data_IF_031503946168
#
_entry.id   IF_031503946168
#
_cell.length_a   1.000
_cell.length_b   1.000
_cell.length_c   1.000
_cell.angle_alpha   90.00
_cell.angle_beta   90.00
_cell.angle_gamma   90.00
#
_symmetry.space_group_name_H-M   'P 1'
#
loop_
_entity.id
_entity.type
_entity.pdbx_description
1 polymer ?
#
# COMPACT_ATOMS: atom_id res chain seq x y z
N UNK A 1 -32.96 2.50 30.86
CA UNK A 1 -31.26 2.26 31.00
C UNK A 1 -31.57 0.75 30.11
N UNK A 2 -32.24 0.60 29.60
CA UNK A 2 -32.84 -0.75 28.39
C UNK A 2 -32.25 -0.81 27.02
N UNK A 3 -32.19 0.82 26.75
CA UNK A 3 -32.01 0.72 25.33
C UNK A 3 -30.19 1.23 24.92
N UNK A 4 -29.95 1.60 25.71
CA UNK A 4 -28.28 1.83 26.15
C UNK A 4 -27.47 0.36 26.08
N UNK A 5 -27.94 -0.32 26.58
CA UNK A 5 -27.27 -2.10 26.72
C UNK A 5 -27.61 -3.05 25.31
N UNK A 6 -28.72 -2.62 24.80
CA UNK A 6 -29.03 -3.35 23.66
C UNK A 6 -27.92 -2.52 22.16
N UNK A 7 -27.93 -1.53 22.80
CA UNK A 7 -26.87 -0.91 21.65
C UNK A 7 -25.30 -1.37 21.87
N UNK A 8 -25.11 -1.44 22.88
CA UNK A 8 -23.75 -1.68 23.33
C UNK A 8 -23.08 -3.11 23.10
N UNK A 9 -24.34 -3.52 23.24
CA UNK A 9 -24.46 -5.41 22.77
C UNK A 9 -24.29 -6.07 20.96
N UNK A 10 -25.01 -5.03 20.44
CA UNK A 10 -25.01 -4.84 18.93
C UNK A 10 -23.82 -4.32 18.27
N UNK A 11 -23.06 -3.51 18.97
CA UNK A 11 -22.09 -2.86 18.87
C UNK A 11 -20.96 -3.89 18.97
N UNK A 12 -20.60 -4.41 20.15
CA UNK A 12 -19.82 -5.37 20.53
C UNK A 12 -19.61 -6.88 19.86
N UNK A 13 -21.12 -7.05 19.15
CA UNK A 13 -21.23 -8.37 18.34
C UNK A 13 -20.77 -8.10 17.28
N UNK A 14 -20.92 -6.61 16.33
CA UNK A 14 -20.92 -6.23 15.28
C UNK A 14 -18.96 -6.65 14.92
N UNK A 15 -18.48 -5.86 15.88
CA UNK A 15 -16.59 -5.43 15.87
C UNK A 15 -16.22 -6.94 16.08
N UNK A 16 -16.28 -7.75 16.92
CA UNK A 16 -16.04 -8.90 17.45
C UNK A 16 -16.18 -9.93 15.46
N UNK A 17 -17.42 -9.68 14.96
CA UNK A 17 -18.26 -10.35 13.90
C UNK A 17 -16.71 -10.06 12.50
N UNK A 18 -16.89 -8.24 13.12
CA UNK A 18 -15.76 -7.93 11.49
C UNK A 18 -14.15 -8.03 11.89
N UNK A 19 -13.49 -8.38 13.37
CA UNK A 19 -12.01 -8.72 13.64
C UNK A 19 -12.32 -10.07 13.80
N UNK A 20 -13.10 -10.73 13.75
CA UNK A 20 -12.96 -11.92 14.05
C UNK A 20 -13.25 -13.02 12.19
N UNK A 21 -14.52 -12.23 11.38
CA UNK A 21 -14.37 -13.49 9.92
C UNK A 21 -14.67 -12.35 9.23
N UNK A 22 -14.55 -11.15 9.22
CA UNK A 22 -14.40 -10.24 8.01
C UNK A 22 -13.08 -9.43 7.63
N UNK A 23 -12.41 -8.81 8.66
CA UNK A 23 -11.01 -8.65 8.45
C UNK A 23 -10.09 -9.59 8.13
N UNK A 24 -10.22 -10.42 8.79
CA UNK A 24 -9.01 -11.61 7.96
C UNK A 24 -8.96 -11.68 6.91
N UNK A 25 -10.16 -12.06 6.08
CA UNK A 25 -10.66 -12.40 4.97
C UNK A 25 -10.13 -11.20 4.16
N UNK A 26 -10.60 -9.78 4.20
CA UNK A 26 -10.11 -8.61 3.84
C UNK A 26 -8.51 -8.58 3.27
N UNK A 27 -7.69 -8.77 4.40
CA UNK A 27 -6.31 -8.60 4.31
C UNK A 27 -5.62 -9.78 4.34
N UNK A 28 -6.13 -11.14 3.92
CA UNK A 28 -5.74 -12.04 2.90
C UNK A 28 -6.28 -11.90 1.70
N UNK A 29 -6.88 -11.18 1.24
CA UNK A 29 -7.22 -11.75 -0.29
C UNK A 29 -6.48 -12.07 -1.52
N UNK A 30 -6.74 -13.33 -1.55
CA UNK A 30 -6.29 -14.00 -3.14
C UNK A 30 -4.60 -14.67 -2.57
N UNK A 31 -4.44 -14.58 -1.16
CA UNK A 31 -3.26 -14.82 -1.04
C UNK A 31 -3.62 -16.70 -0.15
N UNK A 32 -2.52 -17.75 0.00
CA UNK A 32 -2.75 -18.33 0.42
C UNK A 32 -2.04 -18.31 1.96
N UNK A 33 -2.00 -19.54 2.78
CA UNK A 33 -1.84 -19.53 4.29
C UNK A 33 -0.23 -19.45 4.11
N UNK A 34 0.55 -20.20 3.18
CA UNK A 34 1.94 -20.03 2.96
C UNK A 34 2.57 -18.92 2.78
N UNK A 35 1.50 -18.28 1.57
CA UNK A 35 2.24 -17.12 1.43
C UNK A 35 2.03 -16.05 2.50
N UNK A 36 0.99 -15.98 3.60
CA UNK A 36 0.73 -14.98 4.24
C UNK A 36 1.62 -15.46 5.67
N UNK A 37 1.92 -16.58 5.74
CA UNK A 37 2.87 -17.12 6.55
C UNK A 37 4.22 -17.28 6.40
N UNK A 38 4.93 -16.81 5.32
CA UNK A 38 6.17 -17.39 4.73
C UNK A 38 6.53 -15.52 5.66
N UNK A 39 8.13 -15.63 5.05
CA UNK A 39 9.22 -14.65 4.87
C UNK A 39 8.58 -13.30 3.86
N UNK A 40 8.25 -12.38 4.46
CA UNK A 40 8.29 -10.95 4.11
C UNK A 40 9.35 -10.15 3.67
N UNK A 41 9.67 -9.94 2.20
CA UNK A 41 10.78 -9.49 2.05
C UNK A 41 10.92 -7.88 2.47
N UNK A 42 11.83 -7.24 2.90
CA UNK A 42 12.66 -6.04 3.39
C UNK A 42 11.54 -6.13 4.69
N UNK A 43 11.26 -7.26 5.72
CA UNK A 43 10.98 -6.92 6.38
C UNK A 43 11.48 -6.12 8.02
N UNK A 44 12.96 -5.58 7.71
CA UNK A 44 13.97 -4.94 7.99
C UNK A 44 13.77 -3.49 7.98
N UNK A 45 13.01 -3.33 7.01
CA UNK A 45 12.87 -1.72 6.35
C UNK A 45 12.17 -0.90 7.04
N UNK A 46 11.59 -1.98 8.21
CA UNK A 46 10.52 -1.09 9.54
C UNK A 46 11.14 -2.00 10.64
N UNK A 47 11.83 -1.60 11.39
CA UNK A 47 12.56 -2.62 12.28
C UNK A 47 11.26 -2.33 13.37
N UNK A 48 10.96 -3.20 13.80
CA UNK A 48 9.71 -3.81 14.45
C UNK A 48 8.34 -3.81 14.16
N UNK A 49 8.44 -3.54 12.94
CA UNK A 49 7.37 -3.76 11.86
C UNK A 49 6.24 -4.78 12.09
N UNK A 50 4.43 -4.81 12.45
CA UNK A 50 3.96 -6.16 12.40
C UNK A 50 3.39 -6.03 10.61
N UNK A 51 3.59 -7.63 10.30
CA UNK A 51 2.69 -7.67 9.10
C UNK A 51 1.42 -7.44 9.07
N UNK A 52 0.92 -6.30 8.56
CA UNK A 52 -0.53 -5.60 8.51
C UNK A 52 -1.60 -6.79 7.76
N UNK A 53 -1.15 -7.14 6.20
CA UNK A 53 -1.96 -8.36 5.57
C UNK A 53 -0.76 -8.48 4.18
N UNK A 54 -1.56 -9.30 3.35
CA UNK A 54 -1.24 -10.02 2.32
C UNK A 54 -1.66 -10.13 1.59
N UNK A 55 -1.69 -9.41 0.34
CA UNK A 55 -3.08 -9.92 -0.85
C UNK A 55 -1.89 -10.56 -1.72
N UNK A 56 -3.09 -11.58 -2.72
CA UNK A 56 -2.21 -11.88 -4.16
C UNK A 56 -2.79 -12.22 -4.92
N UNK A 57 -2.72 -12.19 -6.07
CA UNK A 57 -3.39 -12.26 -7.38
C UNK A 57 -2.43 -13.39 -8.19
N UNK A 58 -2.81 -14.39 -8.94
CA UNK A 58 -2.12 -14.65 -10.18
C UNK A 58 -2.23 -14.23 -11.50
N UNK A 59 -0.85 -13.88 -11.94
CA UNK A 59 -0.93 -13.51 -13.22
C UNK A 59 -0.14 -14.14 -14.11
N UNK A 60 -1.00 -14.52 -14.87
CA UNK A 60 -0.41 -15.36 -16.17
C UNK A 60 0.55 -14.82 -17.12
N UNK A 61 1.36 -14.34 -16.79
CA UNK A 61 2.98 -13.67 -17.35
C UNK A 61 4.10 -13.94 -16.52
N UNK A 62 5.04 -13.98 -17.19
CA UNK A 62 6.40 -14.04 -16.68
C UNK A 62 6.57 -12.62 -16.00
N UNK A 63 7.46 -12.92 -14.98
CA UNK A 63 8.09 -11.47 -14.29
C UNK A 63 8.40 -10.21 -15.39
N UNK A 64 9.06 -10.90 -16.16
CA UNK A 64 10.12 -9.46 -17.12
C UNK A 64 9.00 -8.81 -18.12
N UNK A 65 7.18 -9.46 -17.89
CA UNK A 65 6.46 -8.84 -18.79
C UNK A 65 5.37 -7.71 -17.70
N UNK A 66 5.71 -8.19 -16.50
CA UNK A 66 4.92 -7.33 -15.22
C UNK A 66 5.29 -6.54 -14.59
N UNK A 67 7.20 -6.72 -14.63
CA UNK A 67 7.42 -5.43 -13.95
C UNK A 67 7.21 -4.16 -14.61
N UNK A 68 7.63 -4.02 -15.85
CA UNK A 68 7.22 -2.68 -16.55
C UNK A 68 5.80 -1.95 -15.93
N UNK A 69 5.08 -2.64 -16.07
CA UNK A 69 3.54 -2.05 -15.49
C UNK A 69 4.01 -1.40 -13.87
N UNK A 70 5.02 -1.91 -13.11
CA UNK A 70 5.06 -2.09 -11.60
C UNK A 70 5.79 -0.34 -11.47
N UNK A 71 7.24 -0.46 -12.31
CA UNK A 71 7.89 0.18 -11.76
C UNK A 71 7.22 1.68 -12.30
N UNK A 72 6.76 1.57 -13.82
CA UNK A 72 5.82 2.99 -14.08
C UNK A 72 4.33 3.29 -13.44
N UNK A 73 4.20 2.47 -12.20
CA UNK A 73 3.35 3.37 -11.02
C UNK A 73 3.49 4.37 -10.74
N UNK A 74 2.50 5.20 -10.38
CA UNK A 74 2.25 6.89 -10.01
C UNK A 74 1.13 7.62 -10.72
N UNK A 75 0.81 8.68 -9.75
CA UNK A 75 -0.09 9.57 -10.13
C UNK A 75 0.18 10.81 -11.40
N UNK A 76 1.36 10.19 -11.30
CA UNK A 76 1.96 11.51 -12.17
C UNK A 76 2.71 10.48 -13.62
N UNK A 77 2.79 9.33 -13.56
CA UNK A 77 3.01 8.28 -14.39
C UNK A 77 1.99 7.51 -15.13
N UNK A 78 1.37 5.89 -14.60
CA UNK A 78 0.92 5.08 -15.37
C UNK A 78 -0.51 4.97 -14.31
N UNK A 79 -0.10 6.08 -13.10
CA UNK A 79 -1.50 5.66 -11.92
C UNK A 79 -1.05 4.24 -11.27
N UNK A 80 -2.24 4.00 -10.37
CA UNK A 80 -2.25 3.27 -9.32
C UNK A 80 -2.84 1.67 -9.53
N UNK A 81 -3.45 1.40 -10.88
CA UNK A 81 -4.06 0.58 -11.37
C UNK A 81 -5.10 0.24 -10.22
N UNK A 82 -6.15 0.97 -9.72
CA UNK A 82 -7.02 0.80 -8.65
C UNK A 82 -7.87 1.95 -8.87
N UNK A 83 -9.17 2.21 -7.99
CA UNK A 83 -9.76 3.23 -7.88
C UNK A 83 -9.56 4.39 -8.94
N UNK A 84 -9.28 5.35 -10.05
CA UNK A 84 -8.93 5.96 -10.49
C UNK A 84 -9.59 7.35 -10.08
N UNK A 85 -10.75 7.25 -9.91
CA UNK A 85 -11.40 8.15 -8.93
C UNK A 85 -10.97 8.77 -7.55
N UNK A 86 -10.14 7.83 -6.99
CA UNK A 86 -10.05 7.98 -5.51
C UNK A 86 -8.81 8.14 -5.64
N UNK A 87 -7.43 7.54 -6.21
CA UNK A 87 -5.92 7.65 -6.23
C UNK A 87 -5.44 8.12 -7.16
N UNK A 88 -5.88 8.36 -8.32
CA UNK A 88 -5.45 9.13 -9.37
C UNK A 88 -6.34 10.20 -9.91
N UNK A 89 -6.98 10.78 -9.04
CA UNK A 89 -7.53 12.70 -9.36
C UNK A 89 -8.46 12.41 -10.12
N UNK A 90 -9.05 11.18 -11.06
CA UNK A 90 -9.99 10.53 -11.89
C UNK A 90 -9.33 10.56 -13.19
N UNK A 91 -8.07 10.58 -13.40
CA UNK A 91 -7.34 10.58 -14.53
C UNK A 91 -7.36 8.85 -14.67
N UNK A 92 -7.49 8.44 -15.92
CA UNK A 92 -7.05 7.23 -16.31
C UNK A 92 -5.81 6.89 -16.08
N UNK A 93 -5.67 5.54 -15.32
CA UNK A 93 -4.59 4.59 -15.17
C UNK A 93 -4.23 4.15 -16.87
N UNK A 94 -2.80 4.02 -16.93
CA UNK A 94 -2.24 3.68 -18.50
C UNK A 94 -2.94 2.34 -18.69
N UNK A 95 -2.99 2.08 -19.90
CA UNK A 95 -3.32 0.54 -20.68
C UNK A 95 -2.27 -0.20 -21.40
N UNK A 96 -1.15 0.72 -21.19
CA UNK A 96 0.14 -0.37 -21.68
C UNK A 96 1.19 0.64 -21.48
N UNK A 97 2.83 -0.28 -21.21
CA UNK A 97 3.97 0.26 -20.94
C UNK A 97 4.56 1.73 -21.67
N UNK A 98 4.99 2.24 -20.75
CA UNK A 98 5.54 3.19 -21.01
C UNK A 98 7.36 3.62 -21.21
N UNK A 99 7.81 3.02 -22.48
CA UNK A 99 9.39 3.72 -22.25
C UNK A 99 9.74 4.69 -21.18
N UNK A 100 8.85 6.04 -21.49
CA UNK A 100 9.45 6.82 -20.53
C UNK A 100 9.66 7.16 -19.28
N UNK A 101 9.28 5.73 -18.41
CA UNK A 101 8.72 5.02 -17.03
C UNK A 101 8.94 4.64 -16.58
N UNK A 102 10.19 4.17 -17.53
CA UNK A 102 10.76 2.32 -16.75
C UNK A 102 12.29 3.00 -16.13
N UNK A 103 12.76 4.40 -16.22
CA UNK A 103 13.66 4.51 -14.98
C UNK A 103 13.46 5.10 -14.13
N UNK A 104 12.96 4.05 -12.83
CA UNK A 104 12.61 4.31 -11.23
C UNK A 104 13.82 3.84 -11.08
N UNK A 105 14.31 4.48 -9.70
CA UNK A 105 15.70 4.49 -9.26
C UNK A 105 15.35 3.86 -7.22
N UNK A 106 16.15 3.64 -6.80
CA UNK A 106 16.04 3.64 -5.21
C UNK A 106 16.12 4.79 -4.87
N UNK A 107 14.90 5.19 -3.64
CA UNK A 107 14.98 6.81 -2.84
C UNK A 107 13.92 7.62 -3.82
N UNK A 108 13.64 6.96 -5.08
CA UNK A 108 12.59 7.95 -5.84
C UNK A 108 11.33 7.85 -4.86
N UNK A 109 9.98 8.70 -5.06
CA UNK A 109 9.08 8.75 -5.25
C UNK A 109 8.12 8.18 -5.68
N UNK A 110 6.94 7.68 -5.32
CA UNK A 110 6.06 6.80 -6.14
C UNK A 110 4.91 7.74 -5.74
N UNK A 111 4.30 9.09 -6.68
CA UNK A 111 3.91 9.91 -6.22
C UNK A 111 1.92 9.59 -5.92
N UNK A 112 1.25 10.50 -5.14
CA UNK A 112 -0.37 9.84 -5.60
C UNK A 112 -1.02 11.61 -6.26
N UNK A 113 -2.19 11.25 -7.20
CA UNK A 113 -2.44 12.19 -8.25
C UNK A 113 -3.71 13.01 -7.07
N UNK A 114 -3.59 14.13 -6.57
CA UNK A 114 -4.73 15.27 -5.91
C UNK A 114 -5.37 15.94 -7.10
N UNK A 115 -7.02 16.25 -6.57
CA UNK A 115 -7.51 17.22 -7.27
C UNK A 115 -6.77 18.65 -7.09
N UNK A 116 -6.68 18.99 -5.98
CA UNK A 116 -6.44 20.38 -5.48
C UNK A 116 -4.32 20.60 -5.27
N UNK A 117 -3.63 19.96 -5.10
CA UNK A 117 -2.22 19.80 -5.75
C UNK A 117 -1.44 19.36 -6.23
N UNK A 118 -1.89 18.46 -7.19
CA UNK A 118 -1.62 17.82 -8.39
C UNK A 118 -1.09 16.60 -7.24
N UNK A 119 0.35 16.24 -8.54
CA UNK A 119 1.11 14.89 -7.65
C UNK A 119 2.07 15.34 -6.39
N UNK A 120 1.38 14.24 -5.66
CA UNK A 120 2.06 14.47 -4.57
C UNK A 120 3.33 13.24 -3.49
N UNK A 121 4.43 13.15 -3.10
CA UNK A 121 5.35 12.41 -2.74
C UNK A 121 4.45 11.37 -1.98
N UNK A 122 4.27 10.56 -2.03
CA UNK A 122 3.50 9.20 -1.43
C UNK A 122 4.43 8.11 -0.78
N UNK A 123 5.10 7.75 -1.45
CA UNK A 123 6.01 6.56 -1.59
C UNK A 123 7.50 6.73 -1.63
N UNK A 124 8.54 6.67 -0.82
CA UNK A 124 9.98 6.32 -1.17
C UNK A 124 9.72 5.04 -1.81
N UNK A 125 10.57 4.77 -2.77
CA UNK A 125 11.47 3.34 -3.44
C UNK A 125 12.47 2.72 -2.27
N UNK A 126 12.18 2.38 -1.47
CA UNK A 126 12.93 1.86 -0.92
C UNK A 126 13.96 0.16 -0.89
N UNK A 127 13.41 -0.66 -1.72
CA UNK A 127 13.43 -1.70 -2.49
C UNK A 127 13.29 -1.61 -3.57
N UNK A 128 14.13 -2.18 -4.59
CA UNK A 128 14.32 -2.08 -6.22
C UNK A 128 14.86 -3.76 -6.45
N UNK A 129 14.32 -4.80 -6.91
CA UNK A 129 15.11 -6.19 -7.17
C UNK A 129 14.28 -6.03 -8.14
N UNK A 130 14.63 -5.81 -9.47
CA UNK A 130 14.13 -6.17 -10.84
C UNK A 130 13.30 -7.84 -11.35
N UNK A 131 12.24 -7.39 -11.52
CA UNK A 131 11.50 -8.37 -11.65
C UNK A 131 11.25 -9.25 -10.20
N UNK A 132 11.20 -8.90 -9.04
CA UNK A 132 11.25 -9.70 -8.05
C UNK A 132 10.54 -9.35 -7.16
N UNK A 133 10.93 -7.67 -6.41
CA UNK A 133 10.55 -7.17 -5.31
C UNK A 133 10.33 -5.46 -5.32
N UNK A 134 9.23 -4.92 -5.30
CA UNK A 134 9.45 -3.75 -5.55
C UNK A 134 8.73 -3.31 -4.09
N UNK A 135 9.72 -2.07 -3.19
CA UNK A 135 9.09 -2.17 -1.85
C UNK A 135 8.97 -0.64 -1.41
N UNK A 136 7.89 0.01 -1.25
CA UNK A 136 7.62 1.20 -0.84
C UNK A 136 6.88 1.53 0.31
N UNK A 137 8.13 2.45 1.07
CA UNK A 137 8.16 2.66 2.26
C UNK A 137 7.13 4.46 2.19
N UNK A 138 6.82 4.66 3.22
CA UNK A 138 5.75 5.72 3.65
C UNK A 138 6.03 5.72 4.92
N UNK A 139 6.04 7.06 5.66
CA UNK A 139 6.27 7.61 6.96
C UNK A 139 5.65 8.56 7.08
N UNK A 140 4.50 8.84 7.77
CA UNK A 140 3.49 10.42 7.85
C UNK A 140 3.47 10.35 9.57
N UNK A 141 2.94 11.06 9.89
CA UNK A 141 2.23 11.82 10.96
C UNK A 141 1.13 11.18 11.33
N UNK A 142 0.21 11.35 12.55
CA UNK A 142 -1.48 10.81 12.89
C UNK A 142 -2.00 11.75 11.98
N UNK A 143 -1.47 12.58 11.30
CA UNK A 143 -2.84 13.54 10.62
C UNK A 143 -2.41 13.00 9.00
N UNK A 144 -1.82 12.38 8.60
CA UNK A 144 -1.84 11.59 6.96
C UNK A 144 -0.25 12.61 6.07
N UNK A 145 0.68 13.30 7.32
CA UNK A 145 1.30 14.21 6.60
C UNK A 145 2.71 13.80 6.21
N UNK A 146 3.52 13.49 5.01
CA UNK A 146 4.74 12.91 5.04
C UNK A 146 5.83 13.31 5.50
N UNK A 147 6.36 12.22 6.15
CA UNK A 147 7.39 13.02 6.74
C UNK A 147 9.00 12.38 6.16
N UNK A 148 9.64 13.39 6.60
CA UNK A 148 11.12 13.09 5.86
C UNK A 148 11.69 11.97 6.68
N UNK A 149 12.08 11.01 5.98
CA UNK A 149 12.45 9.68 6.40
C UNK A 149 14.27 9.89 6.83
N UNK A 150 14.91 11.25 6.91
CA UNK A 150 16.12 11.40 7.15
C UNK A 150 16.52 11.85 8.40
N UNK A 151 14.60 12.58 8.84
CA UNK A 151 14.90 13.06 10.19
C UNK A 151 14.26 12.28 11.49
N UNK A 152 15.30 12.31 12.69
CA UNK A 152 14.54 11.69 13.59
C UNK A 152 12.58 11.59 13.13
N UNK A 153 12.51 10.36 14.01
CA UNK A 153 10.99 9.84 13.95
C UNK A 153 10.15 10.89 15.17
N UNK A 154 9.13 11.00 15.10
CA UNK A 154 8.43 11.96 16.40
C UNK A 154 8.32 11.62 17.05
N UNK A 155 7.55 11.92 18.35
CA UNK A 155 6.87 10.58 19.31
C UNK A 155 5.68 9.78 18.81
N UNK A 156 5.30 10.41 17.84
CA UNK A 156 3.77 9.89 16.90
C UNK A 156 4.20 9.99 15.51
N UNK A 157 4.09 8.51 14.80
CA UNK A 157 3.85 8.56 13.42
C UNK A 157 3.23 7.23 12.82
N UNK A 158 3.12 7.06 11.92
CA UNK A 158 3.03 5.45 10.97
C UNK A 158 4.21 5.63 9.98
N UNK A 159 4.72 4.27 10.19
CA UNK A 159 5.68 4.30 9.21
C UNK A 159 5.09 2.28 8.96
N UNK A 160 5.41 2.13 7.30
CA UNK A 160 4.90 1.05 6.61
C UNK A 160 5.75 0.31 5.37
N UNK A 161 5.64 -0.20 5.00
CA UNK A 161 6.77 -1.22 3.91
C UNK A 161 5.34 -1.66 3.10
N UNK A 162 5.10 -1.06 1.74
CA UNK A 162 3.70 -1.82 0.86
C UNK A 162 4.85 -2.54 -0.01
#
# INVERSE_FOLDING_TARGET
MTFGRKIVGVAGTAAVVYGAWVRPRLVRWGATDEEVAGPYPGADLVPGGQRGGAMAVTIDAPPDQVWPWLVQLGGDRGGWYSWDHLDNGGRPSAHRVHPEWQDLALGDYVRYWTRRHGPVDAWEVAALEPNRFLGLRGLSDLRGRGLDLKQPRPSAYTEGLW
#
